data_IF_250949338350
#
_entry.id   IF_250949338350
#
_cell.length_a   1.000
_cell.length_b   1.000
_cell.length_c   1.000
_cell.angle_alpha   90.00
_cell.angle_beta   90.00
_cell.angle_gamma   90.00
#
_symmetry.space_group_name_H-M   'P 1'
#
loop_
_entity.id
_entity.type
_entity.pdbx_description
1 polymer ?
#
# COMPACT_ATOMS: atom_id res chain seq x y z
N UNK A 1 -13.90 -98.07 -55.76
CA UNK A 1 -12.89 -97.12 -55.83
C UNK A 1 -13.11 -96.19 -54.98
N UNK A 2 -12.88 -95.73 -53.41
CA UNK A 2 -13.56 -94.70 -52.69
C UNK A 2 -12.10 -93.86 -52.21
N UNK A 3 -11.87 -93.03 -52.42
CA UNK A 3 -11.00 -91.37 -52.26
C UNK A 3 -11.25 -91.24 -50.70
N UNK A 4 -9.98 -90.73 -50.18
CA UNK A 4 -10.31 -90.64 -48.94
C UNK A 4 -10.53 -89.41 -48.60
N UNK A 5 -11.57 -88.59 -47.75
CA UNK A 5 -11.57 -87.22 -47.23
C UNK A 5 -10.04 -87.07 -46.27
N UNK A 6 -9.64 -85.41 -46.60
CA UNK A 6 -8.85 -84.91 -45.80
C UNK A 6 -9.89 -83.97 -44.71
N UNK A 7 -9.09 -83.94 -43.70
CA UNK A 7 -10.00 -83.12 -42.59
C UNK A 7 -8.68 -81.69 -42.50
N UNK A 8 -9.27 -80.20 -42.65
CA UNK A 8 -8.21 -79.57 -42.25
C UNK A 8 -8.54 -78.91 -40.31
N UNK A 9 -7.53 -79.30 -39.71
CA UNK A 9 -7.47 -78.53 -38.72
C UNK A 9 -7.24 -77.14 -39.05
N UNK A 10 -8.36 -76.32 -38.29
CA UNK A 10 -8.34 -75.04 -38.75
C UNK A 10 -7.60 -74.68 -36.83
N UNK A 11 -6.38 -73.80 -37.03
CA UNK A 11 -5.96 -72.94 -35.96
C UNK A 11 -6.67 -71.46 -35.61
N UNK A 12 -7.40 -71.50 -34.82
CA UNK A 12 -8.26 -70.15 -33.98
C UNK A 12 -6.56 -69.67 -33.51
N UNK A 13 -6.23 -68.69 -33.60
CA UNK A 13 -5.13 -67.66 -32.75
C UNK A 13 -6.24 -66.89 -32.23
N UNK A 14 -6.35 -66.79 -30.49
CA UNK A 14 -6.94 -66.60 -29.71
C UNK A 14 -5.79 -64.64 -29.88
N UNK A 15 -5.99 -63.76 -30.53
CA UNK A 15 -4.81 -62.13 -29.74
C UNK A 15 -5.59 -61.80 -28.57
N UNK A 16 -4.46 -61.96 -27.51
CA UNK A 16 -4.64 -61.22 -26.25
C UNK A 16 -3.99 -59.42 -26.33
N UNK A 17 -5.62 -58.85 -26.23
CA UNK A 17 -5.06 -57.35 -26.63
C UNK A 17 -4.92 -56.98 -24.67
N UNK A 18 -4.13 -57.11 -24.59
CA UNK A 18 -3.64 -56.41 -23.15
C UNK A 18 -3.77 -54.84 -23.17
N UNK A 19 -4.76 -54.37 -22.86
CA UNK A 19 -4.89 -53.23 -22.64
C UNK A 19 -3.97 -52.15 -21.94
N UNK A 20 -3.08 -51.65 -21.57
CA UNK A 20 -2.37 -50.72 -21.28
C UNK A 20 -3.20 -49.22 -20.44
N UNK A 21 -3.98 -49.80 -19.50
CA UNK A 21 -4.82 -48.63 -18.72
C UNK A 21 -4.13 -47.72 -18.43
N UNK A 22 -4.10 -46.49 -19.00
CA UNK A 22 -2.79 -45.01 -18.10
C UNK A 22 -3.99 -44.74 -17.28
N UNK A 23 -4.00 -44.79 -16.26
CA UNK A 23 -4.30 -44.07 -15.19
C UNK A 23 -3.73 -42.59 -15.03
N UNK A 24 -4.15 -41.56 -16.12
CA UNK A 24 -3.66 -40.45 -15.37
C UNK A 24 -3.90 -40.03 -14.38
N UNK A 25 -3.75 -40.24 -13.47
CA UNK A 25 -3.53 -39.28 -12.21
C UNK A 25 -3.91 -37.62 -12.18
N UNK A 26 -5.11 -37.67 -12.54
CA UNK A 26 -5.50 -36.11 -12.22
C UNK A 26 -5.00 -35.79 -10.86
N UNK A 27 -3.74 -35.26 -10.78
CA UNK A 27 -3.45 -34.36 -9.62
C UNK A 27 -4.15 -33.14 -9.47
N UNK A 28 -5.56 -33.11 -8.72
CA UNK A 28 -6.38 -31.88 -8.59
C UNK A 28 -5.31 -30.99 -7.83
N UNK A 29 -4.38 -29.95 -8.47
CA UNK A 29 -4.21 -29.10 -7.95
C UNK A 29 -5.15 -28.49 -6.83
N UNK A 30 -5.11 -28.47 -5.36
CA UNK A 30 -5.60 -27.90 -4.39
C UNK A 30 -5.67 -26.36 -4.80
N UNK A 31 -6.01 -25.73 -5.27
CA UNK A 31 -5.98 -24.36 -4.96
C UNK A 31 -5.41 -23.83 -3.30
N UNK A 32 -4.97 -23.51 -3.14
CA UNK A 32 -4.89 -23.40 -1.92
C UNK A 32 -5.59 -21.71 -1.48
N UNK A 33 -6.63 -21.49 -1.00
CA UNK A 33 -7.56 -20.62 -0.63
C UNK A 33 -6.37 -19.39 -0.38
N UNK A 34 -7.10 -17.89 -0.48
CA UNK A 34 -6.39 -17.25 -0.46
C UNK A 34 -5.38 -16.76 0.93
N UNK A 35 -3.95 -16.64 0.85
CA UNK A 35 -2.98 -16.71 1.82
C UNK A 35 -3.06 -15.44 2.39
N UNK A 36 -2.76 -15.23 3.69
CA UNK A 36 -2.27 -13.96 4.80
C UNK A 36 -0.55 -13.94 4.26
N UNK A 37 -0.27 -12.64 3.59
CA UNK A 37 0.80 -12.42 3.65
C UNK A 37 1.66 -12.62 2.08
N UNK A 38 0.88 -13.48 1.01
CA UNK A 38 1.28 -13.88 -0.03
C UNK A 38 1.69 -13.20 -0.94
N UNK A 39 3.06 -12.87 -1.12
CA UNK A 39 3.74 -12.19 -2.63
C UNK A 39 2.33 -12.20 -3.46
N UNK A 40 1.94 -10.73 -3.84
CA UNK A 40 1.46 -10.12 -4.99
C UNK A 40 0.36 -10.09 -4.56
N UNK A 41 -0.65 -10.05 -3.16
CA UNK A 41 -1.46 -9.68 -2.31
C UNK A 41 -1.15 -8.11 -2.30
N UNK A 42 -2.57 -7.30 -1.91
CA UNK A 42 -2.19 -5.35 -1.73
C UNK A 42 -2.96 -5.53 -0.35
N UNK A 43 -1.80 -4.46 0.35
CA UNK A 43 -2.59 -4.32 1.49
C UNK A 43 -2.83 -3.33 1.45
N UNK A 44 -3.77 -2.43 2.27
CA UNK A 44 -5.00 -1.59 1.37
C UNK A 44 -5.25 -0.84 2.92
N UNK A 45 -5.34 0.99 3.28
CA UNK A 45 -6.12 1.44 4.29
C UNK A 45 -7.33 1.85 4.21
N UNK A 46 -8.18 1.27 4.16
CA UNK A 46 -9.40 1.56 3.96
C UNK A 46 -10.17 2.74 4.95
N UNK A 47 -9.21 3.70 4.97
CA UNK A 47 -9.18 5.15 5.92
C UNK A 47 -10.85 5.70 6.70
N UNK A 48 -11.42 5.42 5.86
CA UNK A 48 -12.85 6.27 6.31
C UNK A 48 -14.12 4.95 7.21
N UNK A 49 -13.59 3.37 6.45
CA UNK A 49 -13.89 1.98 7.00
C UNK A 49 -12.95 1.73 8.42
N UNK A 50 -12.36 2.72 8.99
CA UNK A 50 -11.21 2.12 9.78
C UNK A 50 -10.77 0.88 9.59
N UNK A 51 -10.50 0.34 8.84
CA UNK A 51 -9.68 -0.71 8.80
C UNK A 51 -8.59 -1.16 7.85
N UNK A 52 -7.40 -1.79 8.15
CA UNK A 52 -6.58 -2.17 6.94
C UNK A 52 -6.88 -3.61 6.63
N UNK A 53 -6.88 -3.99 5.23
CA UNK A 53 -7.23 -5.23 4.56
C UNK A 53 -5.99 -5.75 3.23
N UNK A 54 -5.78 -7.10 3.72
CA UNK A 54 -4.79 -7.46 2.75
C UNK A 54 -6.14 -8.43 1.84
N UNK A 55 -6.07 -7.88 0.34
CA UNK A 55 -6.80 -8.56 -0.42
C UNK A 55 -5.59 -9.67 -1.33
N UNK A 56 -6.24 -10.52 -2.43
CA UNK A 56 -5.81 -11.22 -2.98
C UNK A 56 -5.66 -10.54 -4.40
N UNK A 57 -5.02 -11.02 -5.46
CA UNK A 57 -5.49 -10.25 -6.83
C UNK A 57 -7.07 -10.46 -7.37
N UNK A 58 -7.90 -11.23 -7.08
CA UNK A 58 -9.03 -11.09 -7.29
C UNK A 58 -9.73 -10.22 -6.27
N UNK A 59 -9.58 -9.15 -5.39
CA UNK A 59 -9.86 -8.12 -4.53
C UNK A 59 -10.96 -8.76 -3.16
N UNK A 60 -10.54 -10.04 -2.99
CA UNK A 60 -11.17 -11.12 -2.12
C UNK A 60 -10.33 -10.64 -0.90
N UNK A 61 -10.84 -10.41 0.65
CA UNK A 61 -9.94 -10.23 1.80
C UNK A 61 -9.55 -11.01 2.09
N UNK A 62 -8.32 -11.36 2.31
CA UNK A 62 -7.69 -12.49 3.02
C UNK A 62 -7.18 -12.35 4.79
N UNK A 63 -7.21 -10.88 4.99
CA UNK A 63 -6.95 -10.69 6.01
C UNK A 63 -7.22 -9.52 6.52
N UNK A 64 -7.96 -8.65 7.75
CA UNK A 64 -8.19 -7.71 8.14
C UNK A 64 -8.13 -7.03 9.52
N UNK A 65 -7.45 -5.91 9.70
CA UNK A 65 -7.64 -5.54 11.06
C UNK A 65 -8.48 -4.56 11.24
N UNK A 66 -9.36 -4.07 12.43
CA UNK A 66 -10.54 -3.47 12.00
C UNK A 66 -12.09 -3.58 11.37
N UNK A 67 -13.02 -3.60 12.06
CA UNK A 67 -14.08 -4.46 11.59
C UNK A 67 -15.29 -3.05 11.18
N UNK A 68 -15.16 -2.20 10.91
CA UNK A 68 -15.92 -1.09 9.70
C UNK A 68 -15.84 0.28 10.39
N UNK A 69 -16.87 0.91 9.61
CA UNK A 69 -16.93 2.46 10.36
C UNK A 69 -16.99 2.64 11.66
N UNK A 70 -18.42 1.96 11.79
CA UNK A 70 -18.29 2.01 13.47
C UNK A 70 -17.60 1.57 14.47
N UNK A 71 -16.32 0.79 14.01
CA UNK A 71 -15.24 0.17 15.79
C UNK A 71 -14.06 1.27 15.63
N UNK A 72 -15.16 1.87 16.32
CA UNK A 72 -14.48 3.09 17.12
C UNK A 72 -13.74 2.87 18.69
N UNK A 73 -12.59 1.88 18.75
CA UNK A 73 -12.09 1.08 19.65
C UNK A 73 -10.66 1.21 20.35
N UNK A 74 -9.88 1.18 21.04
CA UNK A 74 -8.42 0.79 21.92
C UNK A 74 -8.04 -0.28 20.94
N UNK A 75 -8.99 -1.55 20.62
CA UNK A 75 -8.41 -2.65 19.96
C UNK A 75 -8.60 -2.80 18.32
N UNK A 76 -8.79 -1.28 18.17
CA UNK A 76 -9.07 -1.33 16.81
C UNK A 76 -8.27 0.03 16.04
N UNK A 77 -8.23 0.50 14.75
CA UNK A 77 -7.35 1.54 14.14
C UNK A 77 -8.49 2.22 13.76
N UNK A 78 -8.22 3.60 13.61
CA UNK A 78 -9.25 4.75 13.38
C UNK A 78 -8.67 5.64 12.41
N UNK A 79 -9.48 5.80 10.97
CA UNK A 79 -8.63 6.21 10.32
C UNK A 79 -7.48 6.36 9.22
N UNK A 80 -6.98 5.42 9.38
CA UNK A 80 -5.59 4.35 8.85
C UNK A 80 -5.27 4.84 7.72
N UNK A 81 -4.04 5.82 7.82
CA UNK A 81 -3.78 6.34 6.45
C UNK A 81 -2.85 5.44 5.73
N UNK A 82 -2.21 4.87 6.53
CA UNK A 82 -0.67 3.85 6.29
C UNK A 82 -0.91 2.69 6.81
N UNK A 83 -0.04 1.97 6.38
CA UNK A 83 0.06 0.49 6.70
C UNK A 83 1.02 -0.38 5.86
N UNK A 84 2.11 -1.59 6.42
CA UNK A 84 3.07 -2.19 5.85
C UNK A 84 3.09 -3.39 6.24
N UNK A 85 3.67 -4.45 5.38
CA UNK A 85 4.17 -6.14 6.15
C UNK A 85 5.67 -5.85 6.78
N UNK A 86 5.30 -6.39 7.87
CA UNK A 86 6.75 -6.69 8.62
C UNK A 86 7.31 -7.83 8.93
N UNK A 87 7.19 -8.80 8.14
CA UNK A 87 7.08 -10.32 8.12
C UNK A 87 5.99 -10.65 8.46
N UNK A 88 5.09 -11.76 9.44
CA UNK A 88 4.25 -12.04 9.92
C UNK A 88 3.64 -10.63 11.05
N UNK A 89 4.35 -9.47 10.57
CA UNK A 89 3.51 -8.10 11.48
C UNK A 89 3.01 -7.54 10.53
N UNK A 90 1.78 -6.58 10.77
CA UNK A 90 1.42 -4.98 10.03
C UNK A 90 1.83 -4.11 11.06
N UNK A 91 2.67 -3.15 10.72
CA UNK A 91 2.86 -1.68 11.20
C UNK A 91 1.88 -0.69 10.45
N UNK A 92 1.27 -0.29 11.19
CA UNK A 92 -0.25 0.93 10.48
C UNK A 92 -0.27 2.09 11.88
N UNK A 93 -0.66 2.86 10.81
CA UNK A 93 -0.47 4.58 11.27
C UNK A 93 -2.08 4.55 11.49
N UNK A 94 -2.40 4.83 13.04
CA UNK A 94 -4.22 5.44 13.25
C UNK A 94 -4.27 7.15 13.10
N UNK A 95 -4.62 7.29 12.70
CA UNK A 95 -4.42 8.94 11.78
C UNK A 95 -5.35 9.51 12.69
N UNK A 96 -7.43 8.90 12.49
CA UNK A 96 -8.02 9.19 13.26
C UNK A 96 -8.82 10.16 11.96
N UNK A 97 -9.99 10.72 12.26
CA UNK A 97 -11.12 11.09 11.18
C UNK A 97 -11.16 12.41 12.18
N UNK A 98 -11.28 13.89 11.23
CA UNK A 98 -11.35 15.30 11.12
C UNK A 98 -12.48 15.37 11.60
N UNK A 99 -13.13 16.17 12.60
CA UNK A 99 -14.14 16.88 12.65
C UNK A 99 -14.94 17.41 11.50
N UNK A 100 -16.13 17.38 11.39
CA UNK A 100 -16.88 18.26 9.63
C UNK A 100 -17.16 17.04 8.58
N UNK A 101 -15.96 15.79 8.69
CA UNK A 101 -16.04 14.72 7.52
C UNK A 101 -17.43 14.26 7.10
N UNK A 102 -17.06 14.32 5.92
CA UNK A 102 -18.98 14.28 5.47
C UNK A 102 -18.89 12.44 4.56
N UNK A 103 -17.39 11.96 5.18
CA UNK A 103 -17.27 10.57 4.33
C UNK A 103 -17.72 9.59 5.30
N UNK A 104 -17.60 9.63 6.74
CA UNK A 104 -18.43 9.00 7.20
C UNK A 104 -19.64 9.77 8.71
N UNK A 105 -20.29 8.82 9.04
CA UNK A 105 -21.45 8.79 9.91
C UNK A 105 -21.13 9.03 11.18
N UNK A 106 -20.06 8.43 11.56
CA UNK A 106 -19.65 7.63 12.77
C UNK A 106 -19.14 8.77 13.43
N UNK A 107 -17.92 9.32 13.09
CA UNK A 107 -16.89 10.70 13.39
C UNK A 107 -16.96 11.79 13.64
N UNK A 108 -19.14 12.37 13.42
CA UNK A 108 -19.07 13.54 13.09
C UNK A 108 -18.28 15.02 13.74
N UNK A 109 -17.96 14.81 15.11
CA UNK A 109 -16.98 15.71 15.82
C UNK A 109 -15.71 15.18 15.97
N UNK A 110 -15.16 14.67 15.11
CA UNK A 110 -13.88 13.47 15.11
C UNK A 110 -13.93 12.96 15.94
N UNK A 111 -12.83 11.69 14.93
CA UNK A 111 -12.38 10.36 15.96
C UNK A 111 -10.55 10.73 15.76
N UNK A 112 -10.02 10.78 17.07
CA UNK A 112 -8.26 10.81 17.21
C UNK A 112 -8.62 9.27 17.82
N UNK A 113 -7.49 8.85 17.02
CA UNK A 113 -6.49 7.95 17.56
C UNK A 113 -5.12 7.76 17.85
N UNK A 114 -4.36 8.50 17.12
CA UNK A 114 -3.49 9.29 17.53
C UNK A 114 -2.14 7.84 17.61
N UNK A 115 -2.13 6.77 17.29
CA UNK A 115 -0.75 5.95 17.49
C UNK A 115 -0.53 5.16 16.23
N UNK A 116 0.48 4.95 16.34
CA UNK A 116 1.08 4.21 15.14
C UNK A 116 1.28 1.97 15.79
N UNK A 117 1.12 1.24 15.51
CA UNK A 117 0.36 0.30 15.79
C UNK A 117 1.34 -1.19 14.87
N UNK A 118 1.62 -1.98 16.02
CA UNK A 118 2.20 -3.19 15.41
C UNK A 118 1.80 -4.25 15.39
N UNK A 119 0.90 -4.81 14.47
CA UNK A 119 0.17 -6.23 14.83
C UNK A 119 -0.09 -7.29 14.63
N UNK A 120 -0.23 -8.55 14.83
CA UNK A 120 0.02 -9.78 14.73
C UNK A 120 -0.93 -9.92 13.48
N UNK A 121 -0.66 -11.37 12.96
CA UNK A 121 -1.70 -11.79 12.34
C UNK A 121 -3.29 -11.98 12.51
N UNK A 122 -3.56 -12.64 14.06
CA UNK A 122 -4.56 -12.49 15.12
C UNK A 122 -5.18 -11.16 15.32
N UNK A 123 -4.39 -10.48 14.97
CA UNK A 123 -5.16 -9.26 15.14
C UNK A 123 -4.41 -8.05 16.70
N UNK A 124 -3.37 -8.84 17.37
CA UNK A 124 -3.45 -8.62 18.98
C UNK A 124 -2.63 -7.35 18.49
N UNK A 125 -2.79 -6.20 19.27
CA UNK A 125 -1.62 -5.25 19.14
C UNK A 125 -0.18 -5.55 19.68
N UNK A 126 0.99 -5.64 19.59
CA UNK A 126 1.99 -6.36 19.85
C UNK A 126 2.83 -5.23 20.33
N UNK A 127 2.67 -3.73 19.71
CA UNK A 127 3.44 -2.89 20.30
C UNK A 127 2.88 -1.70 19.70
N UNK A 128 2.73 -0.34 20.49
CA UNK A 128 1.96 0.73 19.90
C UNK A 128 3.06 1.93 20.48
N UNK A 129 3.35 3.20 19.68
CA UNK A 129 3.73 4.32 20.14
C UNK A 129 2.40 5.53 19.92
N UNK A 130 2.80 6.26 20.85
CA UNK A 130 0.85 6.91 20.78
C UNK A 130 0.24 6.07 22.04
N UNK A 131 -0.79 7.05 22.48
CA UNK A 131 -2.09 6.63 23.41
C UNK A 131 -3.27 7.25 22.22
N UNK A 132 -4.16 5.83 22.55
CA UNK A 132 -5.45 5.85 21.59
C UNK A 132 -6.73 7.60 22.38
N UNK A 133 -6.58 8.09 21.29
CA UNK A 133 -7.61 9.20 21.43
C UNK A 133 -6.39 10.35 22.22
N UNK A 134 -5.39 10.47 22.41
CA UNK A 134 -4.63 11.21 23.17
C UNK A 134 -3.74 12.41 22.12
N UNK A 135 -3.75 13.20 22.36
CA UNK A 135 -3.17 13.91 21.09
C UNK A 135 -2.27 14.75 22.26
N UNK A 136 -0.77 15.20 21.52
CA UNK A 136 0.78 15.76 22.09
C UNK A 136 1.87 15.49 21.69
N UNK A 137 2.79 16.24 21.58
CA UNK A 137 3.91 16.01 21.48
C UNK A 137 5.01 15.60 22.13
N UNK A 138 4.44 15.31 23.44
CA UNK A 138 5.22 14.47 24.31
C UNK A 138 6.50 13.32 24.99
N UNK A 139 6.68 12.28 25.32
CA UNK A 139 6.71 10.97 25.39
C UNK A 139 5.99 10.53 24.92
N UNK A 140 5.98 9.58 24.37
CA UNK A 140 4.89 8.73 23.94
C UNK A 140 3.29 9.32 23.53
N UNK A 141 3.49 10.35 22.41
CA UNK A 141 2.19 10.81 21.99
C UNK A 141 2.69 10.94 20.90
N UNK A 142 1.35 11.51 20.40
CA UNK A 142 1.09 11.83 18.24
C UNK A 142 -0.06 12.98 18.32
N UNK A 143 0.36 13.39 16.68
CA UNK A 143 -0.71 14.24 16.68
C UNK A 143 -0.77 13.90 15.24
N UNK A 144 -1.85 13.16 15.11
CA UNK A 144 -2.45 12.89 13.24
C UNK A 144 -1.10 12.35 12.54
N UNK A 145 -0.67 10.71 13.24
CA UNK A 145 0.40 10.35 12.65
C UNK A 145 -0.18 10.01 11.34
N UNK A 146 0.31 10.06 10.31
CA UNK A 146 -0.07 9.70 8.83
C UNK A 146 0.70 8.64 7.98
N UNK A 147 2.04 8.55 8.41
CA UNK A 147 2.83 7.44 7.73
C UNK A 147 4.07 6.60 8.39
N UNK A 148 4.17 5.56 8.49
CA UNK A 148 5.25 4.89 9.38
C UNK A 148 5.94 3.82 8.47
N UNK A 149 7.02 3.83 8.45
CA UNK A 149 8.15 3.15 8.13
C UNK A 149 9.10 2.34 9.19
N UNK A 150 9.00 1.00 8.89
CA UNK A 150 9.95 0.17 9.88
C UNK A 150 11.11 0.05 9.48
N UNK A 151 11.84 0.29 10.28
CA UNK A 151 13.47 0.64 9.95
C UNK A 151 14.49 -1.09 11.16
N UNK A 152 14.46 -1.72 10.46
CA UNK A 152 15.17 -3.12 10.68
C UNK A 152 17.12 -2.64 11.47
N UNK A 153 17.37 -2.95 12.38
CA UNK A 153 18.82 -2.54 12.80
C UNK A 153 19.34 -3.55 12.95
N UNK A 154 20.63 -3.94 12.73
CA UNK A 154 21.36 -4.66 11.98
C UNK A 154 21.83 -5.54 13.89
N UNK A 155 21.77 -4.65 15.23
CA UNK A 155 22.22 -5.16 16.64
C UNK A 155 20.72 -5.62 16.91
N UNK A 156 19.86 -5.76 16.16
CA UNK A 156 17.95 -6.32 16.65
C UNK A 156 17.25 -5.30 17.41
N UNK A 157 17.49 -3.87 17.74
CA UNK A 157 17.11 -2.85 18.44
C UNK A 157 16.31 -2.10 17.17
N UNK A 158 15.13 -2.17 16.64
CA UNK A 158 14.33 -1.86 15.91
C UNK A 158 14.08 -0.94 15.86
N UNK A 159 13.81 0.51 15.22
CA UNK A 159 13.27 1.69 14.76
C UNK A 159 12.23 1.91 13.76
N UNK A 160 10.82 2.42 13.81
CA UNK A 160 9.67 2.99 13.57
C UNK A 160 9.86 4.77 12.87
N UNK A 161 9.90 5.00 11.95
CA UNK A 161 10.08 6.43 11.44
C UNK A 161 8.70 6.79 11.27
N UNK A 162 8.13 7.75 11.52
CA UNK A 162 7.19 8.55 11.94
C UNK A 162 6.58 9.88 11.54
N UNK A 163 6.12 9.90 10.55
CA UNK A 163 5.39 11.54 10.78
C UNK A 163 4.18 11.44 10.90
N UNK A 164 4.35 12.29 12.16
CA UNK A 164 4.09 13.17 13.15
C UNK A 164 3.15 14.27 12.14
N UNK A 165 2.63 14.76 11.66
CA UNK A 165 1.59 15.16 10.82
C UNK A 165 1.08 16.86 11.48
N UNK A 166 0.21 16.68 12.79
CA UNK A 166 -0.19 17.25 13.51
C UNK A 166 0.93 18.49 13.97
N UNK A 167 2.12 17.57 14.33
CA UNK A 167 3.21 18.47 15.22
C UNK A 167 3.94 18.91 14.19
N UNK A 168 3.88 19.09 13.27
CA UNK A 168 4.65 19.17 11.87
C UNK A 168 6.48 18.83 11.73
N UNK A 169 6.10 17.22 12.32
CA UNK A 169 7.65 16.82 12.22
C UNK A 169 7.62 15.42 11.66
N UNK A 170 8.93 14.47 11.79
CA UNK A 170 9.50 13.70 11.27
C UNK A 170 9.88 13.04 12.52
N UNK A 171 9.81 11.93 13.33
CA UNK A 171 10.38 10.86 14.22
C UNK A 171 11.02 9.70 14.19
N UNK A 172 11.90 9.21 14.37
CA UNK A 172 12.30 8.05 14.68
C UNK A 172 12.01 7.27 15.73
N UNK A 173 11.55 6.78 15.98
CA UNK A 173 11.49 6.09 17.49
C UNK A 173 11.99 4.65 17.65
N UNK A 174 12.60 4.34 19.02
CA UNK A 174 13.53 3.41 19.08
C UNK A 174 12.36 2.48 19.79
N UNK A 175 12.11 1.24 19.15
CA UNK A 175 11.00 0.60 19.76
C UNK A 175 10.92 -0.13 21.17
N UNK A 176 12.41 -0.49 21.70
CA UNK A 176 12.48 -1.20 22.85
C UNK A 176 12.10 -0.54 23.77
N UNK A 177 12.48 1.17 24.07
CA UNK A 177 12.14 2.09 25.14
C UNK A 177 11.08 2.88 24.52
N UNK A 178 11.26 3.00 23.15
CA UNK A 178 10.17 4.35 22.61
C UNK A 178 10.73 5.61 22.76
N UNK A 179 12.10 5.85 22.57
CA UNK A 179 13.29 6.86 22.93
C UNK A 179 12.88 7.45 21.03
N UNK A 180 12.75 8.85 21.31
CA UNK A 180 13.12 9.15 20.33
C UNK A 180 14.43 9.10 19.88
N UNK A 181 15.19 8.84 18.80
CA UNK A 181 16.65 8.86 18.10
C UNK A 181 16.60 9.72 17.18
N UNK A 182 16.02 10.29 16.64
CA UNK A 182 16.03 11.34 15.15
C UNK A 182 15.07 12.03 15.26
N UNK A 183 15.33 13.56 14.62
CA UNK A 183 13.50 14.34 14.73
C UNK A 183 13.94 15.21 13.74
N UNK A 184 13.28 15.56 12.56
CA UNK A 184 13.38 16.87 11.92
C UNK A 184 12.04 17.28 11.73
N UNK A 185 12.30 18.97 12.02
CA UNK A 185 10.69 19.87 12.85
C UNK A 185 10.94 20.70 11.48
N UNK A 186 9.85 21.95 11.93
CA UNK A 186 9.82 22.91 11.01
C UNK A 186 9.27 22.95 9.72
N UNK A 187 8.53 21.41 9.64
CA UNK A 187 7.35 21.35 8.32
C UNK A 187 6.31 21.52 8.35
N UNK A 188 5.62 21.84 7.09
CA UNK A 188 3.74 22.37 7.30
C UNK A 188 2.84 20.96 6.68
N UNK A 189 2.24 20.31 7.56
CA UNK A 189 1.93 19.44 7.54
C UNK A 189 2.67 18.03 6.74
N UNK A 190 3.80 17.77 7.09
CA UNK A 190 3.86 16.62 6.33
C UNK A 190 3.23 15.41 6.34
N UNK A 191 3.72 14.23 4.70
CA UNK A 191 2.19 13.47 4.85
C UNK A 191 3.49 12.29 4.53
N UNK A 192 4.39 12.52 4.23
CA UNK A 192 5.57 10.84 4.05
C UNK A 192 6.55 11.23 4.77
N UNK A 193 7.76 9.85 4.77
CA UNK A 193 9.34 9.93 4.79
C UNK A 193 9.25 8.91 4.65
N UNK A 194 10.30 8.72 3.85
CA UNK A 194 11.25 7.25 3.04
C UNK A 194 12.35 7.68 3.45
N UNK A 195 13.16 6.41 4.15
CA UNK A 195 14.71 6.35 4.09
C UNK A 195 15.22 5.62 2.90
N UNK A 196 16.19 6.43 2.63
CA UNK A 196 16.25 6.11 1.20
C UNK A 196 17.68 5.52 0.98
N UNK A 197 18.01 4.91 0.02
CA UNK A 197 19.43 3.74 -0.24
C UNK A 197 20.37 4.59 0.37
N UNK A 198 20.83 5.79 0.04
CA UNK A 198 21.98 6.45 0.46
C UNK A 198 21.82 6.83 2.02
N UNK A 199 20.85 6.39 2.75
CA UNK A 199 20.84 6.80 4.19
C UNK A 199 20.19 7.91 4.28
N UNK A 200 19.83 9.04 3.18
CA UNK A 200 19.13 10.61 3.57
C UNK A 200 17.53 10.32 3.66
N UNK A 201 16.86 10.49 4.52
CA UNK A 201 15.24 10.84 4.21
C UNK A 201 14.71 11.67 3.32
N UNK A 202 13.30 11.18 2.42
CA UNK A 202 13.10 11.99 1.71
C UNK A 202 11.58 12.43 2.26
N UNK A 203 11.42 13.63 2.33
CA UNK A 203 10.14 13.96 2.79
C UNK A 203 9.25 14.44 1.93
N UNK A 204 8.21 14.21 2.22
CA UNK A 204 6.67 14.86 1.91
C UNK A 204 6.20 16.04 2.56
N UNK A 205 6.30 17.33 2.23
CA UNK A 205 6.00 18.26 2.85
C UNK A 205 4.99 19.52 2.52
N UNK A 206 3.48 18.47 2.60
CA UNK A 206 2.25 18.82 2.07
C UNK A 206 1.84 20.02 1.63
N UNK A 207 1.70 20.73 2.92
CA UNK A 207 1.33 22.69 2.70
C UNK A 207 2.69 22.99 2.21
N UNK A 208 3.59 23.35 2.61
CA UNK A 208 4.81 23.76 1.76
C UNK A 208 5.14 23.52 -0.12
N UNK A 209 4.23 22.78 -0.11
CA UNK A 209 3.87 21.90 -1.80
C UNK A 209 5.14 21.42 -2.25
N UNK A 210 5.99 20.46 -1.80
CA UNK A 210 7.69 20.60 -1.73
C UNK A 210 7.59 18.41 -1.04
N UNK A 211 8.62 18.28 -1.89
CA UNK A 211 9.48 17.39 -1.46
C UNK A 211 10.71 17.79 -1.10
N UNK A 212 11.45 16.93 -0.18
CA UNK A 212 12.64 17.51 0.51
C UNK A 212 13.52 16.45 0.47
N UNK A 213 14.71 16.45 0.16
CA UNK A 213 15.74 15.57 1.23
C UNK A 213 16.38 15.64 2.10
N UNK A 214 16.99 15.07 3.20
CA UNK A 214 17.72 15.43 4.13
C UNK A 214 18.47 14.52 4.73
N UNK A 215 19.74 14.67 5.11
CA UNK A 215 20.30 13.91 5.81
C UNK A 215 19.97 13.78 6.51
N UNK A 216 19.97 12.10 7.45
CA UNK A 216 19.43 11.15 8.62
C UNK A 216 20.75 11.58 9.54
N UNK A 217 21.13 12.87 10.31
CA UNK A 217 22.04 13.13 10.94
C UNK A 217 21.37 14.26 12.02
N UNK A 218 22.11 14.49 12.90
CA UNK A 218 21.63 15.75 13.77
C UNK A 218 22.97 16.59 14.04
N UNK A 219 23.61 17.76 13.83
CA UNK A 219 21.81 18.27 12.90
C UNK A 219 21.63 17.46 11.33
N UNK A 220 20.37 17.95 10.67
CA UNK A 220 20.31 17.53 9.59
C UNK A 220 20.27 18.45 8.30
N UNK A 221 21.04 18.19 7.12
CA UNK A 221 21.13 18.96 6.15
C UNK A 221 20.10 18.87 4.95
N UNK A 222 19.73 19.96 4.46
CA UNK A 222 18.87 19.79 3.09
C UNK A 222 19.88 19.53 1.71
N UNK A 223 19.13 18.36 1.30
CA UNK A 223 20.34 18.08 0.08
C UNK A 223 19.49 18.10 -1.11
N UNK A 224 18.26 17.91 -1.35
CA UNK A 224 17.49 18.29 -2.44
C UNK A 224 16.04 19.06 -2.11
N UNK A 225 15.22 19.85 -3.47
CA UNK A 225 14.04 19.81 -3.25
C UNK A 225 13.28 19.61 -4.40
N UNK A 226 12.30 19.45 -4.96
CA UNK A 226 10.93 18.79 -5.39
C UNK A 226 10.20 20.19 -5.16
N UNK A 227 9.67 21.42 -6.44
CA UNK A 227 8.73 22.03 -5.95
C UNK A 227 8.28 21.99 -7.12
N UNK A 228 7.77 21.54 -8.68
CA UNK A 228 7.48 21.23 -9.30
C UNK A 228 8.02 20.54 -10.60
N UNK A 229 7.15 19.94 -11.62
CA UNK A 229 7.44 19.35 -12.52
C UNK A 229 7.00 19.65 -13.96
N UNK A 230 8.00 19.41 -14.73
CA UNK A 230 7.35 20.48 -16.35
C UNK A 230 6.63 21.75 -16.30
N UNK A 231 7.28 22.78 -15.53
CA UNK A 231 6.93 23.72 -15.40
C UNK A 231 5.65 23.96 -14.70
N UNK A 232 5.21 22.60 -13.89
CA UNK A 232 3.84 23.04 -12.94
C UNK A 232 4.24 22.87 -11.29
N UNK A 233 3.88 23.69 -10.42
CA UNK A 233 4.07 23.43 -8.79
C UNK A 233 3.39 22.80 -9.03
N UNK A 234 4.08 21.79 -7.61
CA UNK A 234 3.27 21.26 -6.77
C UNK A 234 2.23 21.69 -6.00
N UNK A 235 1.63 21.12 -6.12
CA UNK A 235 -0.02 21.63 -4.79
C UNK A 235 -0.43 20.11 -4.05
N UNK A 236 -0.51 20.37 -2.63
CA UNK A 236 -0.69 19.18 -1.57
C UNK A 236 0.22 17.76 -2.11
N UNK A 237 1.68 18.20 -1.93
CA UNK A 237 2.54 17.38 -2.07
C UNK A 237 2.32 15.96 -1.48
N UNK A 238 1.66 15.15 -2.03
CA UNK A 238 1.07 14.04 -0.95
C UNK A 238 2.50 12.83 -0.40
N UNK A 239 2.56 11.83 -1.10
CA UNK A 239 3.83 11.53 -1.02
C UNK A 239 4.82 11.51 -2.49
N UNK A 240 5.99 11.19 -2.32
CA UNK A 240 7.26 11.21 -2.90
C UNK A 240 7.97 9.98 -2.76
N UNK A 241 8.51 9.13 -3.47
CA UNK A 241 9.11 7.92 -3.69
C UNK A 241 10.78 7.83 -4.54
N UNK A 242 11.68 7.39 -4.26
CA UNK A 242 12.99 7.36 -5.10
C UNK A 242 13.08 6.15 -6.09
N UNK A 243 12.67 6.29 -7.25
CA UNK A 243 13.28 5.22 -8.20
C UNK A 243 14.39 4.51 -8.18
N UNK A 244 14.68 3.53 -8.44
CA UNK A 244 15.82 2.53 -8.59
C UNK A 244 16.85 3.40 -9.55
N UNK A 245 16.25 3.88 -10.90
CA UNK A 245 16.61 4.68 -12.13
C UNK A 245 17.36 6.13 -11.42
N UNK A 246 17.05 6.43 -10.07
CA UNK A 246 17.36 7.68 -9.29
C UNK A 246 16.35 9.03 -9.68
N UNK A 247 15.32 8.87 -10.28
CA UNK A 247 14.04 9.58 -10.66
C UNK A 247 13.38 10.00 -9.03
N UNK A 248 12.66 10.53 -9.06
CA UNK A 248 11.59 10.91 -7.68
C UNK A 248 10.17 10.44 -8.01
N UNK A 249 9.48 9.74 -7.80
CA UNK A 249 7.44 9.57 -8.16
C UNK A 249 7.05 10.31 -6.86
N UNK A 250 6.17 11.41 -7.75
CA UNK A 250 5.69 12.47 -6.71
C UNK A 250 4.05 12.09 -6.94
N UNK A 251 3.29 12.29 -5.66
CA UNK A 251 1.67 12.03 -5.89
C UNK A 251 1.86 13.53 -5.41
N UNK A 252 1.42 14.79 -7.14
CA UNK A 252 0.66 15.61 -6.65
C UNK A 252 -0.63 15.98 -6.82
N UNK A 253 -1.17 15.83 -5.56
CA UNK A 253 -2.80 15.33 -4.83
C UNK A 253 -3.64 16.21 -5.41
N UNK A 254 -3.51 17.76 -5.00
CA UNK A 254 -4.68 18.74 -5.56
C UNK A 254 -4.46 19.24 -6.60
N UNK A 255 -3.43 18.48 -7.40
CA UNK A 255 -3.03 18.75 -8.89
C UNK A 255 -3.94 17.35 -9.72
N UNK A 256 -4.37 16.14 -9.28
CA UNK A 256 -5.01 15.12 -9.41
C UNK A 256 -3.86 14.37 -10.52
N UNK A 257 -2.66 14.60 -9.69
CA UNK A 257 -1.65 13.88 -10.91
C UNK A 257 -0.32 13.11 -10.26
N UNK A 258 0.16 12.18 -10.42
CA UNK A 258 0.90 11.42 -10.53
C UNK A 258 1.92 11.55 -11.51
N UNK A 259 3.36 12.27 -10.84
CA UNK A 259 4.78 12.47 -11.92
C UNK A 259 5.74 12.03 -11.78
N UNK A 260 7.01 11.33 -12.48
CA UNK A 260 7.37 10.51 -12.17
C UNK A 260 8.96 12.18 -12.47
N UNK A 261 9.48 12.79 -11.77
CA UNK A 261 10.67 13.37 -12.43
C UNK A 261 11.90 13.20 -11.84
N UNK A 262 13.24 14.07 -12.59
CA UNK A 262 14.36 14.65 -11.30
C UNK A 262 14.09 15.55 -11.00
N UNK A 263 15.13 15.84 -10.26
CA UNK A 263 15.77 17.03 -9.26
C UNK A 263 15.75 18.22 -10.20
N UNK A 264 15.75 18.40 -11.63
CA UNK A 264 15.58 19.51 -12.40
C UNK A 264 14.04 20.25 -12.50
N UNK A 265 13.29 18.91 -12.58
CA UNK A 265 12.00 19.18 -12.84
C UNK A 265 11.79 18.93 -14.20
N UNK A 266 12.48 17.88 -14.98
CA UNK A 266 12.29 17.36 -16.23
C UNK A 266 10.87 16.10 -15.56
N UNK A 267 10.12 16.09 -16.47
CA UNK A 267 8.49 15.16 -16.52
C UNK A 267 9.19 14.30 -17.54
N UNK A 268 9.28 12.63 -16.72
CA UNK A 268 9.78 11.40 -17.20
C UNK A 268 8.56 10.47 -17.54
N UNK A 269 7.44 10.23 -16.54
CA UNK A 269 5.79 10.28 -17.24
C UNK A 269 5.07 11.04 -16.32
N UNK A 270 3.61 10.79 -16.50
CA UNK A 270 2.77 11.45 -15.75
C UNK A 270 1.32 11.06 -15.78
N UNK A 271 0.29 10.90 -15.06
CA UNK A 271 -1.20 10.12 -14.93
C UNK A 271 -1.94 11.13 -14.28
N UNK A 272 -2.66 11.41 -15.11
CA UNK A 272 -3.85 12.51 -14.12
C UNK A 272 -4.83 11.17 -14.00
N UNK A 273 -5.65 11.55 -12.29
CA UNK A 273 -6.49 10.11 -12.05
C UNK A 273 -8.06 10.95 -12.15
N UNK A 274 -7.74 12.28 -12.30
CA UNK A 274 -9.16 12.70 -12.95
C UNK A 274 -9.81 12.86 -14.20
N UNK A 275 -9.04 12.41 -15.12
CA UNK A 275 -9.31 12.00 -16.37
C UNK A 275 -9.92 11.00 -16.89
N UNK A 276 -10.59 9.85 -16.37
CA UNK A 276 -11.21 9.01 -16.24
C UNK A 276 -12.59 8.99 -16.25
N UNK A 277 -13.51 8.08 -17.15
CA UNK A 277 -14.73 8.37 -17.03
C UNK A 277 -15.21 7.49 -15.65
N UNK A 278 -16.34 8.94 -15.04
CA UNK A 278 -16.71 8.20 -13.49
C UNK A 278 -15.81 8.68 -12.39
N UNK A 279 -14.54 9.07 -12.97
CA UNK A 279 -13.77 9.72 -11.47
C UNK A 279 -14.54 10.85 -10.71
N UNK A 280 -13.86 10.99 -9.64
CA UNK A 280 -13.95 12.23 -8.91
C UNK A 280 -13.59 13.54 -9.65
N UNK A 281 -13.98 14.50 -10.16
CA UNK A 281 -13.49 15.63 -10.24
C UNK A 281 -12.29 16.17 -9.58
N UNK A 282 -11.97 16.20 -8.05
CA UNK A 282 -10.61 16.64 -7.28
C UNK A 282 -10.61 14.81 -6.84
N UNK A 283 -9.99 14.06 -7.54
CA UNK A 283 -9.92 12.81 -6.35
C UNK A 283 -8.73 12.81 -4.92
N UNK A 284 -7.99 13.60 -5.17
CA UNK A 284 -7.11 13.79 -4.66
C UNK A 284 -6.18 12.56 -4.22
N UNK A 285 -5.52 11.55 -5.26
CA UNK A 285 -4.67 10.60 -4.76
C UNK A 285 -3.79 11.19 -3.78
N UNK A 286 -3.20 9.93 -2.90
CA UNK A 286 -2.63 10.48 -1.58
C UNK A 286 -1.46 9.54 -1.71
N UNK A 287 -1.41 8.34 -2.75
CA UNK A 287 0.12 7.44 -2.88
C UNK A 287 0.06 6.95 -4.22
N UNK A 288 1.59 7.02 -4.80
CA UNK A 288 1.66 6.23 -5.77
C UNK A 288 3.37 5.08 -5.94
N UNK A 289 3.04 3.92 -5.93
CA UNK A 289 3.98 3.57 -6.33
C UNK A 289 4.92 2.44 -7.07
N UNK A 290 5.63 2.45 -7.07
CA UNK A 290 6.08 1.97 -8.22
C UNK A 290 6.19 0.89 -8.05
N UNK A 291 5.80 -0.48 -9.43
CA UNK A 291 5.80 -2.08 -9.05
C UNK A 291 6.86 -2.20 -9.87
N UNK A 292 7.54 -3.83 -9.31
CA UNK A 292 8.92 -4.02 -10.19
C UNK A 292 8.65 -4.71 -11.21
N UNK A 293 7.23 -4.85 -11.89
CA UNK A 293 6.30 -5.12 -13.28
C UNK A 293 6.46 -3.66 -14.29
N UNK A 294 6.96 -2.37 -13.22
CA UNK A 294 6.97 -1.30 -14.36
C UNK A 294 5.34 -0.72 -14.10
N UNK A 295 4.35 -1.07 -13.53
CA UNK A 295 3.13 -0.34 -13.64
C UNK A 295 3.58 0.18 -12.47
N UNK A 296 2.30 1.18 -12.25
CA UNK A 296 2.25 2.02 -10.91
C UNK A 296 0.99 1.80 -10.25
N UNK A 297 0.89 1.65 -8.82
CA UNK A 297 -0.09 1.20 -8.00
C UNK A 297 -0.60 2.59 -7.51
N UNK A 298 -1.70 3.11 -7.37
CA UNK A 298 -2.20 4.41 -7.06
C UNK A 298 -3.45 4.08 -6.17
N UNK A 299 -3.29 5.14 -4.99
CA UNK A 299 -4.75 5.45 -3.92
C UNK A 299 -5.23 6.52 -4.65
N UNK A 300 -6.16 6.42 -4.62
CA UNK A 300 -7.20 7.24 -5.53
C UNK A 300 -8.27 7.62 -4.27
N UNK A 301 -8.16 8.31 -3.36
CA UNK A 301 -8.34 8.10 -1.94
C UNK A 301 -10.31 8.75 -2.27
N UNK A 302 -10.50 9.95 -3.11
CA UNK A 302 -12.07 10.16 -3.47
C UNK A 302 -12.47 9.60 -4.46
N UNK A 303 -11.92 9.26 -5.50
CA UNK A 303 -12.70 7.80 -6.49
C UNK A 303 -12.76 6.85 -5.69
N UNK A 304 -12.48 6.74 -4.50
CA UNK A 304 -13.20 5.23 -3.53
C UNK A 304 -12.12 3.84 -4.40
N UNK A 305 -10.78 4.19 -5.12
CA UNK A 305 -10.26 3.12 -5.88
C UNK A 305 -8.73 2.79 -5.35
N UNK A 306 -8.33 1.48 -5.54
CA UNK A 306 -6.88 1.41 -5.45
C UNK A 306 -6.63 1.09 -7.21
N UNK A 307 -6.19 1.78 -7.89
CA UNK A 307 -6.32 1.14 -9.30
C UNK A 307 -4.20 0.77 -9.53
N UNK A 308 -4.14 0.02 -10.57
CA UNK A 308 -2.82 -0.17 -11.40
C UNK A 308 -2.51 0.06 -12.47
N UNK A 309 -1.71 1.03 -13.13
CA UNK A 309 -1.44 1.57 -13.80
C UNK A 309 -0.34 1.30 -14.98
N UNK A 310 -0.63 0.40 -16.19
CA UNK A 310 0.88 0.01 -16.88
C UNK A 310 1.12 1.43 -17.81
N UNK A 311 2.44 1.80 -17.39
CA UNK A 311 3.26 2.81 -18.33
C UNK A 311 3.57 2.37 -19.66
N UNK A 312 3.73 1.38 -20.12
CA UNK A 312 4.34 0.76 -20.88
C UNK A 312 3.49 0.51 -22.38
N UNK A 313 2.20 0.59 -22.61
CA UNK A 313 1.03 0.47 -23.55
C UNK A 313 0.42 2.00 -24.08
N UNK A 314 1.20 2.67 -23.64
CA UNK A 314 0.34 4.27 -23.57
C UNK A 314 1.44 5.07 -24.48
N UNK A 315 0.70 5.69 -25.74
CA UNK A 315 1.33 6.54 -26.83
C UNK A 315 1.33 7.92 -26.14
N UNK A 316 2.55 8.22 -25.51
CA UNK A 316 2.66 9.38 -25.08
C UNK A 316 2.91 9.29 -23.45
N UNK A 317 2.80 10.41 -22.20
CA UNK A 317 2.83 10.21 -21.14
C UNK A 317 2.11 9.66 -20.06
N UNK A 318 0.86 8.93 -20.60
CA UNK A 318 -0.31 8.53 -20.14
C UNK A 318 -0.41 7.38 -20.13
N UNK A 319 -0.72 6.38 -18.96
CA UNK A 319 -1.11 4.68 -18.56
C UNK A 319 -2.14 4.07 -18.77
N UNK A 320 -2.74 3.29 -18.81
CA UNK A 320 -3.84 2.02 -18.91
C UNK A 320 -3.82 1.18 -17.94
N UNK A 321 -5.10 1.69 -17.12
CA UNK A 321 -5.41 1.04 -15.87
C UNK A 321 -5.61 -0.82 -16.61
N UNK A 322 -5.06 -1.45 -15.42
CA UNK A 322 -5.09 -2.97 -15.76
C UNK A 322 -5.31 -3.65 -15.12
N UNK A 323 -5.81 -2.93 -13.53
CA UNK A 323 -6.60 -3.49 -12.40
C UNK A 323 -7.27 -2.10 -11.31
N UNK A 324 -8.29 -2.66 -11.28
CA UNK A 324 -8.70 -1.56 -10.37
C UNK A 324 -9.78 -2.17 -8.97
N UNK A 325 -9.53 -1.47 -7.64
CA UNK A 325 -10.03 -2.06 -6.24
C UNK A 325 -11.07 -1.19 -6.49
N UNK A 326 -12.17 -1.28 -5.44
CA UNK A 326 -12.77 -0.10 -5.41
C UNK A 326 -14.17 -0.06 -6.20
N UNK A 327 -15.14 0.48 -6.15
CA UNK A 327 -16.48 0.94 -6.97
C UNK A 327 -15.86 2.94 -7.30
N UNK A 328 -15.67 2.77 -8.51
CA UNK A 328 -15.15 4.52 -8.53
C UNK A 328 -16.53 5.47 -8.17
N UNK A 329 -15.81 6.15 -7.48
CA UNK A 329 -17.04 7.48 -7.04
C UNK A 329 -18.60 7.05 -6.39
N UNK A 330 -17.70 5.46 -5.58
CA UNK A 330 -19.43 5.10 -4.72
C UNK A 330 -18.73 4.89 -3.11
N UNK A 331 -18.55 5.28 -2.71
CA UNK A 331 -17.72 4.84 -0.99
C UNK A 331 -18.62 3.76 -0.94
N UNK A 332 -17.94 2.91 0.05
CA UNK A 332 -19.32 2.04 0.71
C UNK A 332 -18.23 1.09 1.43
N UNK A 333 -18.78 -0.08 2.28
CA UNK A 333 -18.31 -1.30 3.55
C UNK A 333 -18.85 -2.49 2.94
N UNK A 334 -17.83 -3.10 2.10
CA UNK A 334 -18.08 -4.70 2.28
C UNK A 334 -16.95 -5.52 3.31
N UNK A 335 -17.35 -6.51 4.35
CA UNK A 335 -16.81 -6.90 4.67
C UNK A 335 -15.94 -8.28 4.38
N UNK A 336 -16.50 -8.64 2.92
CA UNK A 336 -15.16 -10.24 2.50
C UNK A 336 -14.65 -9.67 1.03
N UNK A 337 -15.23 -8.35 0.73
CA UNK A 337 -14.67 -8.27 -0.58
C UNK A 337 -14.02 -6.44 -0.64
N UNK A 338 -13.06 -5.93 -1.60
CA UNK A 338 -12.42 -4.59 -1.52
C UNK A 338 -13.25 -4.36 -3.18
N UNK A 339 -14.65 -4.40 -3.03
CA UNK A 339 -15.74 -3.94 -3.81
C UNK A 339 -16.29 -2.63 -3.78
N UNK A 340 -16.00 -2.72 -2.40
CA UNK A 340 -16.39 -1.36 -1.40
C UNK A 340 -15.27 -0.78 -0.80
N UNK A 341 -15.29 0.12 -1.29
CA UNK A 341 -13.88 1.07 -0.15
C UNK A 341 -14.71 2.54 0.40
N UNK A 342 -14.34 2.96 1.27
CA UNK A 342 -13.99 4.48 1.76
C UNK A 342 -12.96 5.15 1.74
N UNK A 343 -12.37 5.71 0.93
CA UNK A 343 -11.32 6.89 1.01
C UNK A 343 -9.94 5.71 1.01
N UNK A 344 -9.86 5.09 0.24
CA UNK A 344 -8.17 3.88 0.53
C UNK A 344 -6.92 5.08 0.55
N UNK A 345 -6.19 5.36 1.49
CA UNK A 345 -5.15 6.49 1.33
C UNK A 345 -3.94 5.76 1.17
N UNK A 346 -3.26 4.59 1.11
CA UNK A 346 -2.19 4.06 0.89
C UNK A 346 -2.81 2.09 0.60
N UNK A 347 -1.72 2.10 -0.17
CA UNK A 347 -1.94 0.56 -0.98
C UNK A 347 -0.50 0.30 -1.46
N UNK A 348 -0.03 -1.32 -1.26
CA UNK A 348 1.47 -1.43 -1.92
C UNK A 348 0.91 -3.29 -1.83
N UNK A 349 1.72 -3.47 -3.03
CA UNK A 349 2.12 -5.20 -3.15
C UNK A 349 3.00 -5.56 -2.21
N UNK A 350 2.46 -6.81 -1.37
CA UNK A 350 3.27 -7.19 -0.69
C UNK A 350 4.31 -8.34 -1.37
N UNK A 351 5.14 -7.99 -0.46
CA UNK A 351 6.51 -8.74 -1.11
C UNK A 351 6.98 -7.31 -2.59
N UNK A 352 6.71 -6.46 -2.52
CA UNK A 352 7.30 -5.70 -3.66
C UNK A 352 7.43 -4.70 -3.32
N UNK A 353 8.70 -4.21 -2.98
CA UNK A 353 9.03 -2.49 -2.34
C UNK A 353 9.83 -1.47 -3.02
N UNK A 354 9.39 -2.00 -4.63
CA UNK A 354 10.63 -0.99 -5.66
C UNK A 354 9.85 0.54 -5.33
N UNK A 355 10.97 1.16 -4.75
CA UNK A 355 10.78 2.98 -4.50
C UNK A 355 10.41 2.97 -3.36
N UNK A 356 10.35 2.00 -2.52
CA UNK A 356 9.20 2.52 -1.06
C UNK A 356 10.53 1.94 -0.42
N UNK A 357 10.79 2.45 0.91
CA UNK A 357 11.96 1.43 1.75
C UNK A 357 11.13 0.38 2.54
N UNK A 358 12.27 -0.93 2.02
CA UNK A 358 11.46 -1.83 2.64
C UNK A 358 11.58 -2.49 4.25
N UNK A 359 10.84 -3.06 4.98
CA UNK A 359 10.95 -3.52 6.24
C UNK A 359 11.70 -4.01 6.82
N UNK A 360 13.32 -4.62 6.10
CA UNK A 360 14.46 -5.55 6.45
C UNK A 360 15.16 -4.85 5.65
#
# INVERSE_FOLDING_TARGET
MKRPRLIRFGHTAAAVFIGSAILLSLTASHAQGPKFNHPGNILITDQFNNRVIEIDPSGNIVWQFGSGPGNITPSATIGTNDAERVGDLTLMAGTGIPAGSTTTTHCKKGCADNRVLLVDRRGNIVWQYGEFGVTGSGFNQLNTPVQNTYLHQSNGDDHVLITDQGNARIIEVRRSDKAIVWEYDGLNNPNAAELLTNGNILISDENNNQAIEVTHTTPSTLVARFISAGGVAFSGLAFASRLPNGHTLITDSNNSRIVETDVAGDVFWQYFTNNRPGSNPSPLPTRAVRLANGDTLISDQFSHQVISVDMSVASGMSGVIVASYGTINNPGYNPSTAIEMNGPYSAYVVGDYTGITPPF
#
